data_IF_571639416006
#
_entry.id   IF_571639416006
#
_cell.length_a   1.000
_cell.length_b   1.000
_cell.length_c   1.000
_cell.angle_alpha   90.00
_cell.angle_beta   90.00
_cell.angle_gamma   90.00
#
_symmetry.space_group_name_H-M   'P 1'
#
loop_
_entity.id
_entity.type
_entity.pdbx_description
1 polymer ?
#
# COMPACT_ATOMS: atom_id res chain seq x y z
N UNK A 1 16.14 -26.66 -32.17
CA UNK A 1 15.72 -26.52 -31.14
C UNK A 1 15.26 -25.02 -30.97
N UNK A 2 14.09 -24.83 -30.30
CA UNK A 2 13.29 -23.76 -30.61
C UNK A 2 12.97 -23.42 -28.63
N UNK A 3 13.80 -22.26 -28.25
CA UNK A 3 14.08 -21.77 -27.16
C UNK A 3 12.58 -21.48 -26.97
N UNK A 4 11.68 -21.96 -26.40
CA UNK A 4 10.95 -20.90 -25.39
C UNK A 4 10.61 -20.25 -24.68
N UNK A 5 11.09 -19.32 -24.85
CA UNK A 5 11.11 -18.28 -23.35
C UNK A 5 9.44 -17.88 -22.89
N UNK A 6 9.21 -18.87 -22.44
CA UNK A 6 8.00 -18.65 -21.37
C UNK A 6 8.32 -17.39 -20.62
N UNK A 7 7.56 -15.97 -21.31
CA UNK A 7 7.08 -15.15 -20.80
C UNK A 7 6.97 -15.54 -19.00
N UNK A 8 6.94 -14.59 -18.14
CA UNK A 8 7.08 -15.03 -16.95
C UNK A 8 5.29 -14.57 -16.84
N UNK A 9 3.97 -15.60 -16.04
CA UNK A 9 2.75 -15.68 -16.19
C UNK A 9 2.65 -13.88 -15.78
N UNK A 10 1.96 -13.34 -16.95
CA UNK A 10 1.87 -12.29 -16.61
C UNK A 10 0.75 -12.07 -15.46
N UNK A 11 0.59 -11.14 -14.61
CA UNK A 11 -0.36 -11.26 -13.49
C UNK A 11 -1.10 -10.64 -13.72
N UNK A 12 -2.51 -10.94 -13.71
CA UNK A 12 -4.06 -10.07 -13.67
C UNK A 12 -4.13 -9.47 -12.28
N UNK A 13 -4.71 -7.97 -12.69
CA UNK A 13 -5.49 -7.11 -11.54
C UNK A 13 -5.82 -8.09 -10.73
N UNK A 14 -6.61 -8.83 -11.29
CA UNK A 14 -7.40 -10.02 -10.12
C UNK A 14 -6.28 -10.92 -8.92
N UNK A 15 -5.41 -11.63 -10.07
CA UNK A 15 -4.51 -12.40 -9.12
C UNK A 15 -3.53 -11.29 -8.23
N UNK A 16 -3.23 -10.12 -8.63
CA UNK A 16 -2.15 -9.29 -7.55
C UNK A 16 -3.65 -9.29 -6.48
N UNK A 17 -4.45 -8.57 -7.10
CA UNK A 17 -5.59 -7.89 -5.64
C UNK A 17 -5.64 -9.55 -4.49
N UNK A 18 -6.12 -10.48 -5.02
CA UNK A 18 -6.05 -11.54 -4.29
C UNK A 18 -4.90 -12.27 -3.62
N UNK A 19 -3.78 -12.09 -4.03
CA UNK A 19 -2.59 -11.70 -2.87
C UNK A 19 -2.20 -11.12 -2.16
N UNK A 20 -2.56 -9.47 -2.13
CA UNK A 20 -2.47 -8.34 -1.59
C UNK A 20 -3.67 -8.35 -0.31
N UNK A 21 -4.94 -9.12 -0.84
CA UNK A 21 -5.73 -9.30 0.57
C UNK A 21 -5.03 -10.40 1.50
N UNK A 22 -5.08 -11.69 1.43
CA UNK A 22 -4.30 -12.62 1.78
C UNK A 22 -3.37 -12.20 2.70
N UNK A 23 -2.10 -11.35 2.00
CA UNK A 23 -0.89 -10.81 2.44
C UNK A 23 -1.74 -10.01 3.56
N UNK A 24 -2.46 -9.20 3.43
CA UNK A 24 -3.12 -7.92 4.45
C UNK A 24 -3.90 -8.52 5.63
N UNK A 25 -4.17 -9.66 5.97
CA UNK A 25 -5.16 -10.63 6.49
C UNK A 25 -3.81 -11.47 7.32
N UNK A 26 -2.87 -12.06 6.92
CA UNK A 26 -2.12 -13.60 7.17
C UNK A 26 -0.87 -12.67 7.61
N UNK A 27 -0.29 -11.64 7.54
CA UNK A 27 0.75 -10.87 7.82
C UNK A 27 0.80 -9.59 8.33
N UNK A 28 -0.59 -8.55 7.74
CA UNK A 28 -0.53 -7.31 8.25
C UNK A 28 -1.63 -7.32 9.73
N UNK A 29 -2.56 -8.49 9.48
CA UNK A 29 -3.19 -9.09 10.40
C UNK A 29 -4.20 -7.80 10.40
N UNK A 30 -4.77 -7.18 8.96
CA UNK A 30 -5.85 -6.62 9.14
C UNK A 30 -7.40 -6.96 9.12
N UNK A 31 -8.15 -6.52 9.59
CA UNK A 31 -9.96 -7.15 9.40
C UNK A 31 -9.97 -7.85 8.19
N UNK A 32 -10.34 -8.91 8.17
CA UNK A 32 -10.65 -9.60 6.28
C UNK A 32 -11.53 -8.83 5.43
N UNK A 33 -12.80 -8.31 6.43
CA UNK A 33 -13.63 -7.30 5.75
C UNK A 33 -12.60 -6.50 5.08
N UNK A 34 -12.52 -5.09 6.00
CA UNK A 34 -11.35 -4.53 5.94
C UNK A 34 -10.59 -4.17 4.43
N UNK A 35 -10.07 -5.62 4.46
CA UNK A 35 -9.41 -5.74 2.91
C UNK A 35 -9.88 -6.38 2.06
N UNK A 36 -11.01 -6.97 1.74
CA UNK A 36 -11.86 -7.13 1.31
C UNK A 36 -12.02 -5.95 0.49
N UNK A 37 -13.19 -4.80 1.39
CA UNK A 37 -12.89 -3.88 1.27
C UNK A 37 -12.15 -2.28 0.14
N UNK A 38 -10.89 -3.21 0.06
CA UNK A 38 -9.70 -2.39 -0.26
C UNK A 38 -9.80 -3.18 -1.73
N UNK A 39 -9.35 -4.31 -1.36
CA UNK A 39 -9.71 -4.94 -2.98
C UNK A 39 -10.53 -4.22 -4.12
N UNK A 40 -12.19 -4.25 -3.51
CA UNK A 40 -13.36 -3.90 -4.39
C UNK A 40 -12.88 -2.53 -4.88
N UNK A 41 -12.07 -1.55 -4.12
CA UNK A 41 -11.81 0.02 -4.38
C UNK A 41 -10.80 0.11 -5.10
N UNK A 42 -10.38 -0.75 -5.09
CA UNK A 42 -8.89 -0.55 -5.88
C UNK A 42 -9.36 -1.20 -7.29
N UNK A 43 -9.80 -2.56 -7.33
CA UNK A 43 -10.29 -2.83 -8.70
C UNK A 43 -11.25 -1.82 -9.13
N UNK A 44 -12.18 -1.15 -9.13
CA UNK A 44 -13.23 -0.32 -9.28
C UNK A 44 -12.46 1.23 -9.55
N UNK A 45 -11.06 1.77 -8.88
CA UNK A 45 -10.63 2.83 -9.22
C UNK A 45 -9.48 2.82 -10.74
N UNK A 46 -9.15 1.15 -10.82
CA UNK A 46 -7.96 0.87 -11.76
C UNK A 46 -8.73 0.33 -13.28
N UNK A 47 -9.77 -0.33 -12.93
CA UNK A 47 -10.94 -0.74 -14.00
C UNK A 47 -10.99 -0.04 -15.23
N UNK A 48 -10.49 -0.67 -16.50
CA UNK A 48 -10.23 0.19 -17.15
C UNK A 48 -9.30 1.34 -17.35
N UNK A 49 -8.55 1.61 -16.52
CA UNK A 49 -7.11 2.39 -16.77
C UNK A 49 -6.02 1.41 -16.63
N UNK A 50 -6.22 -0.01 -16.80
CA UNK A 50 -5.23 -0.64 -17.18
C UNK A 50 -5.16 -1.86 -17.93
N UNK A 51 -4.11 -2.74 -18.04
CA UNK A 51 -4.62 -4.35 -18.74
C UNK A 51 -5.01 -4.81 -17.82
N UNK A 52 -6.41 -5.30 -18.38
CA UNK A 52 -7.04 -6.68 -17.63
C UNK A 52 -6.28 -7.90 -17.33
N UNK A 53 -5.24 -8.12 -18.51
CA UNK A 53 -3.82 -9.28 -18.17
C UNK A 53 -2.60 -8.49 -18.58
N UNK A 54 -1.62 -8.76 -17.78
CA UNK A 54 -0.66 -8.77 -18.45
C UNK A 54 0.29 -7.22 -17.88
N UNK A 55 -0.40 -7.00 -16.21
CA UNK A 55 -0.09 -6.08 -15.54
C UNK A 55 2.18 -6.28 -15.61
N UNK A 56 2.76 -5.17 -16.27
CA UNK A 56 3.74 -5.18 -16.24
C UNK A 56 4.02 -4.73 -14.85
N UNK A 57 5.52 -5.09 -14.26
CA UNK A 57 6.27 -4.89 -12.71
C UNK A 57 5.64 -3.12 -11.71
N UNK A 58 5.52 -2.14 -13.00
CA UNK A 58 5.36 -0.96 -12.59
C UNK A 58 3.89 -0.78 -12.40
N UNK A 59 2.89 -1.28 -12.82
CA UNK A 59 1.82 -1.72 -12.98
C UNK A 59 1.12 -2.38 -11.48
N UNK A 60 2.14 -3.93 -11.45
CA UNK A 60 1.61 -3.72 -10.06
C UNK A 60 2.42 -3.28 -8.75
N UNK A 61 3.21 -2.70 -9.01
CA UNK A 61 3.37 -1.19 -8.07
C UNK A 61 2.64 -0.72 -7.88
N UNK A 62 1.91 -0.30 -9.04
CA UNK A 62 1.06 0.82 -8.66
C UNK A 62 -0.11 -0.23 -7.89
N UNK A 63 -0.63 -0.98 -8.33
CA UNK A 63 -1.64 -1.60 -7.51
C UNK A 63 -1.79 -1.62 -6.37
N UNK A 64 -0.52 -2.73 -5.91
CA UNK A 64 -0.14 -2.57 -4.32
C UNK A 64 -0.43 -1.28 -3.66
N UNK A 65 0.18 0.02 -4.66
CA UNK A 65 0.10 1.00 -3.54
C UNK A 65 -0.90 1.40 -3.76
N UNK A 66 -2.05 1.47 -4.27
CA UNK A 66 -3.17 2.12 -4.48
C UNK A 66 -3.99 1.46 -3.22
N UNK A 67 -3.75 -0.27 -3.30
CA UNK A 67 -4.55 -1.09 -2.47
C UNK A 67 -3.78 -0.44 -1.23
N UNK A 68 -2.63 -0.57 -1.02
CA UNK A 68 -2.50 -0.33 0.64
C UNK A 68 -3.00 1.15 0.93
N UNK A 69 -3.34 1.85 0.54
CA UNK A 69 -3.98 3.60 0.02
C UNK A 69 -5.42 3.25 0.37
N UNK A 70 -5.96 2.31 0.12
CA UNK A 70 -7.26 1.83 0.57
C UNK A 70 -7.47 1.22 1.54
N UNK A 71 -6.54 0.25 1.50
CA UNK A 71 -6.64 -0.49 3.34
C UNK A 71 -6.46 0.69 4.06
N UNK A 72 -5.20 1.42 4.36
CA UNK A 72 -5.20 2.65 5.32
C UNK A 72 -6.12 3.38 5.75
N UNK A 73 -7.23 3.85 4.57
CA UNK A 73 -8.39 4.65 4.08
C UNK A 73 -9.69 3.90 5.15
N UNK A 74 -10.09 2.63 4.84
CA UNK A 74 -10.81 1.35 5.13
C UNK A 74 -10.84 1.34 6.63
N UNK A 75 -9.50 0.87 7.06
CA UNK A 75 -8.66 0.39 8.16
C UNK A 75 -9.12 1.84 9.38
N UNK A 76 -9.12 3.05 8.60
CA UNK A 76 -9.79 4.55 9.28
C UNK A 76 -10.78 4.41 9.47
N UNK A 77 -11.30 3.74 8.57
CA UNK A 77 -13.20 4.42 8.66
C UNK A 77 -13.83 3.40 9.68
N UNK A 78 -13.32 2.17 9.87
CA UNK A 78 -13.57 1.31 10.59
C UNK A 78 -13.29 1.50 12.00
N UNK A 79 -12.44 2.37 12.24
CA UNK A 79 -11.93 2.24 13.39
C UNK A 79 -11.93 3.89 14.28
N UNK A 80 -12.33 4.81 13.61
CA UNK A 80 -12.75 6.11 13.89
C UNK A 80 -12.99 7.30 13.37
N UNK A 81 -14.54 7.79 13.30
CA UNK A 81 -14.46 9.40 12.82
C UNK A 81 -13.61 10.31 13.68
N UNK A 82 -13.18 10.05 15.01
CA UNK A 82 -13.00 10.69 15.77
C UNK A 82 -11.35 11.19 16.32
N UNK A 83 -10.51 10.27 16.14
CA UNK A 83 -8.87 10.24 17.30
C UNK A 83 -8.33 10.65 15.73
N UNK A 84 -7.56 12.40 16.16
CA UNK A 84 -6.61 12.89 15.74
C UNK A 84 -5.42 12.37 15.92
N UNK A 85 -4.66 11.59 16.96
CA UNK A 85 -3.44 10.83 16.88
C UNK A 85 -3.53 9.64 15.43
N UNK A 86 -4.36 8.86 15.77
CA UNK A 86 -4.63 7.79 15.12
C UNK A 86 -4.60 8.65 13.16
N UNK A 87 -5.44 9.82 12.93
CA UNK A 87 -5.05 10.20 11.95
C UNK A 87 -3.43 10.97 11.13
N UNK A 88 -2.79 11.39 12.52
CA UNK A 88 -1.75 11.35 12.44
C UNK A 88 -0.58 10.34 12.09
N UNK A 89 -0.97 9.40 12.49
CA UNK A 89 -0.22 8.41 12.43
C UNK A 89 -0.25 7.56 10.73
N UNK A 90 -1.66 7.37 10.65
CA UNK A 90 -1.71 7.24 8.97
C UNK A 90 -1.55 8.30 7.56
N UNK A 91 -1.26 9.28 7.94
CA UNK A 91 -0.80 10.33 7.35
C UNK A 91 0.88 10.28 7.31
N UNK A 92 1.53 10.00 8.19
CA UNK A 92 2.95 9.98 8.41
C UNK A 92 3.35 8.33 8.07
N UNK A 93 2.71 7.02 7.93
CA UNK A 93 2.34 5.81 7.62
C UNK A 93 2.52 6.04 6.04
N UNK A 94 1.42 6.59 5.38
CA UNK A 94 1.56 6.94 3.84
C UNK A 94 2.49 7.70 3.24
N UNK A 95 2.92 8.83 3.80
CA UNK A 95 4.11 9.53 3.21
C UNK A 95 5.56 8.19 3.55
N UNK A 96 5.63 8.15 4.64
CA UNK A 96 6.73 6.57 4.62
C UNK A 96 6.82 5.85 3.53
N UNK A 97 5.40 5.11 3.46
CA UNK A 97 5.25 4.23 2.43
C UNK A 97 5.31 4.71 1.17
N UNK A 98 4.91 5.76 0.31
CA UNK A 98 4.99 6.42 -0.64
C UNK A 98 6.13 7.07 -1.13
N UNK A 99 7.33 7.38 -0.31
CA UNK A 99 8.70 7.84 -0.54
C UNK A 99 9.76 6.20 -0.45
N UNK A 100 9.04 5.32 0.34
CA UNK A 100 10.17 4.01 0.00
C UNK A 100 9.34 3.52 -1.21
N UNK A 101 8.29 3.74 -1.76
CA UNK A 101 8.04 2.45 -3.08
C UNK A 101 9.04 3.45 -4.18
N UNK A 102 9.09 4.55 -4.06
CA UNK A 102 10.57 5.02 -5.11
C UNK A 102 11.51 5.15 -4.56
N UNK A 103 11.89 4.23 -3.70
CA UNK A 103 13.44 3.89 -3.44
C UNK A 103 14.08 5.01 -2.69
N UNK A 104 13.31 5.84 -1.94
CA UNK A 104 13.67 7.71 -1.58
C UNK A 104 15.12 6.85 -0.12
N UNK A 105 15.81 7.20 -0.05
CA UNK A 105 16.86 6.99 1.37
C UNK A 105 16.24 7.04 2.42
N UNK A 106 16.58 6.33 3.63
CA UNK A 106 15.97 6.55 4.79
C UNK A 106 16.06 7.77 5.43
N UNK A 107 17.48 8.33 5.16
CA UNK A 107 18.02 9.52 6.06
C UNK A 107 16.74 10.86 5.02
N UNK A 108 16.36 10.33 3.95
CA UNK A 108 15.65 11.46 3.14
C UNK A 108 14.34 11.56 3.81
N UNK A 109 14.16 10.31 3.97
CA UNK A 109 12.54 9.74 4.67
C UNK A 109 12.29 10.57 5.68
N UNK A 110 13.18 10.48 6.60
CA UNK A 110 13.46 11.23 7.96
C UNK A 110 12.84 12.84 8.05
N UNK A 111 13.70 13.65 7.26
CA UNK A 111 14.05 14.67 6.53
C UNK A 111 12.53 14.79 6.12
N UNK A 112 11.83 14.06 5.13
CA UNK A 112 10.65 14.83 4.67
C UNK A 112 9.43 14.25 5.57
N UNK A 113 9.78 13.71 6.68
CA UNK A 113 8.53 13.15 8.18
C UNK A 113 9.08 14.42 8.76
N UNK A 114 9.97 14.94 9.01
CA UNK A 114 10.45 15.71 10.06
C UNK A 114 9.96 17.56 9.07
N UNK A 115 9.73 17.39 8.21
CA UNK A 115 9.22 18.77 7.42
C UNK A 115 8.05 18.68 7.29
N UNK A 116 7.32 17.64 6.84
CA UNK A 116 5.85 18.02 6.70
C UNK A 116 4.73 17.48 7.97
N UNK A 117 5.58 16.66 9.31
CA UNK A 117 4.90 15.78 10.19
C UNK A 117 5.53 16.85 11.57
N UNK A 118 6.66 17.32 11.28
CA UNK A 118 7.58 17.65 13.18
C UNK A 118 7.83 16.51 13.44
N UNK A 119 8.35 17.20 15.21
CA UNK A 119 8.87 15.69 15.85
C UNK A 119 7.81 14.96 16.03
N UNK A 120 6.21 15.53 16.17
CA UNK A 120 5.37 14.23 16.24
C UNK A 120 5.21 12.79 15.03
N UNK A 121 5.71 13.02 13.99
CA UNK A 121 5.87 12.53 12.73
C UNK A 121 7.44 11.74 13.18
N UNK A 122 8.16 12.09 13.48
CA UNK A 122 9.54 11.44 13.96
C UNK A 122 9.34 10.49 14.92
N UNK A 123 8.62 10.61 15.94
CA UNK A 123 8.32 9.57 17.06
C UNK A 123 7.44 8.63 16.22
N UNK A 124 6.44 8.77 15.61
CA UNK A 124 5.80 7.87 14.71
C UNK A 124 6.43 7.10 13.72
N UNK A 125 7.64 7.96 13.12
CA UNK A 125 8.74 7.06 12.36
C UNK A 125 9.35 5.92 13.07
N UNK A 126 9.63 6.47 14.52
CA UNK A 126 10.97 5.66 15.26
C UNK A 126 9.83 4.47 15.90
N UNK A 127 8.84 4.61 16.08
CA UNK A 127 7.77 3.37 16.83
C UNK A 127 7.77 2.71 15.86
N UNK A 128 7.76 2.90 14.40
CA UNK A 128 7.34 2.15 13.17
C UNK A 128 8.57 1.28 13.18
N UNK A 129 9.76 2.13 13.65
CA UNK A 129 10.87 1.00 13.15
C UNK A 129 11.38 0.11 13.72
N UNK A 130 11.27 0.11 15.24
CA UNK A 130 11.54 -0.71 16.04
C UNK A 130 10.24 -1.77 16.16
N UNK A 131 8.95 -1.73 15.74
CA UNK A 131 7.77 -2.82 15.69
C UNK A 131 8.36 -3.88 14.62
#
# INVERSE_FOLDING_TARGET
>A
MQSVISSPPQASLDSVLTRLVHDAVLRLSSDPETARVAARETRRALLGRMRSQGLSPAEEKRVQAYFAAVLRSQAFRCRRRGDESYRSQLRVASLISDLRSVDTPVDRIREEVQAFFGEQGLQILEAAEVA
#
